data_IF_457391368663
#
_entry.id   IF_457391368663
#
_cell.length_a   1.000
_cell.length_b   1.000
_cell.length_c   1.000
_cell.angle_alpha   90.00
_cell.angle_beta   90.00
_cell.angle_gamma   90.00
#
_symmetry.space_group_name_H-M   'P 1'
#
loop_
_entity.id
_entity.type
_entity.pdbx_description
1 polymer ?
#
# COMPACT_ATOMS: atom_id res chain seq x y z
N UNK A 1 -12.12 -2.44 6.78
CA UNK A 1 -11.59 -3.09 5.59
C UNK A 1 -12.33 -4.79 5.72
N UNK A 2 -12.81 -5.62 5.23
CA UNK A 2 -13.48 -7.07 5.28
C UNK A 2 -12.21 -7.75 5.48
N UNK A 3 -11.39 -7.57 3.99
CA UNK A 3 -10.23 -8.83 3.93
C UNK A 3 -9.21 -9.02 4.98
N UNK A 4 -8.61 -7.72 5.49
CA UNK A 4 -7.76 -7.80 6.72
C UNK A 4 -8.66 -8.29 8.42
N UNK A 5 -9.87 -8.16 8.46
CA UNK A 5 -10.55 -8.43 9.36
C UNK A 5 -10.55 -10.20 9.40
N UNK A 6 -10.61 -10.71 8.41
CA UNK A 6 -10.78 -12.03 8.31
C UNK A 6 -9.63 -12.73 8.46
N UNK A 7 -8.58 -11.98 7.76
CA UNK A 7 -7.45 -12.62 7.85
C UNK A 7 -6.62 -12.69 9.27
N UNK A 8 -6.73 -12.14 10.38
CA UNK A 8 -6.98 -11.73 12.06
C UNK A 8 -7.69 -12.89 12.48
N UNK A 9 -8.52 -13.46 12.16
CA UNK A 9 -9.49 -14.67 12.39
C UNK A 9 -8.99 -16.08 12.14
N UNK A 10 -7.58 -16.08 10.65
CA UNK A 10 -7.35 -17.48 10.16
C UNK A 10 -6.28 -18.11 11.12
N UNK A 11 -5.68 -17.22 12.25
CA UNK A 11 -4.74 -18.31 12.80
C UNK A 11 -3.21 -18.39 11.92
N UNK A 12 -3.51 -17.95 11.08
CA UNK A 12 -2.55 -17.73 9.70
C UNK A 12 -1.07 -17.22 10.74
N UNK A 13 0.28 -18.16 10.68
CA UNK A 13 1.34 -17.28 10.65
C UNK A 13 2.62 -16.05 10.05
N UNK A 14 1.36 -15.37 9.74
CA UNK A 14 1.88 -14.49 8.38
C UNK A 14 1.73 -13.04 9.14
N UNK A 15 2.99 -12.70 8.02
CA UNK A 15 2.79 -10.66 8.56
C UNK A 15 1.84 -10.20 7.32
N UNK A 16 1.53 -9.00 8.01
CA UNK A 16 0.67 -8.04 7.22
C UNK A 16 1.23 -7.12 6.54
N UNK A 17 0.95 -7.27 5.18
CA UNK A 17 1.66 -5.89 4.16
C UNK A 17 0.73 -5.18 3.48
N UNK A 18 0.81 -3.90 3.99
CA UNK A 18 -0.21 -2.93 3.76
C UNK A 18 0.22 -2.37 2.41
N UNK A 19 -0.18 -2.01 1.28
CA UNK A 19 -0.17 -0.76 0.60
C UNK A 19 -0.82 -0.05 0.68
N UNK A 20 -0.38 0.89 1.33
CA UNK A 20 -0.98 2.75 1.78
C UNK A 20 -0.58 3.67 0.43
N UNK A 21 0.96 3.76 0.05
CA UNK A 21 1.15 4.63 -0.56
C UNK A 21 1.11 5.96 -0.59
N UNK A 22 0.18 6.61 -0.02
CA UNK A 22 -0.10 7.57 0.73
C UNK A 22 -1.21 8.10 1.93
N UNK A 23 -0.74 8.76 2.90
CA UNK A 23 -1.45 8.85 4.21
C UNK A 23 -2.46 10.06 3.85
N UNK A 24 -2.75 10.54 2.34
CA UNK A 24 -3.64 11.62 2.34
C UNK A 24 -5.00 10.95 1.65
N UNK A 25 -5.88 10.95 1.75
CA UNK A 25 -7.54 10.25 0.76
C UNK A 25 -7.30 10.53 -0.15
N UNK A 26 -7.08 11.67 -0.59
CA UNK A 26 -7.17 12.62 -1.65
C UNK A 26 -6.14 12.55 -2.86
N UNK A 27 -4.82 11.57 -2.49
CA UNK A 27 -3.88 11.18 -3.03
C UNK A 27 -3.93 9.79 -3.10
N UNK A 28 -4.50 8.93 -1.86
CA UNK A 28 -4.52 7.78 -2.22
C UNK A 28 -5.40 7.24 -3.03
N UNK A 29 -6.87 7.97 -3.32
CA UNK A 29 -7.68 7.47 -4.08
C UNK A 29 -7.14 7.58 -5.47
N UNK A 30 -6.22 8.27 -5.85
CA UNK A 30 -5.64 8.14 -7.31
C UNK A 30 -4.93 7.03 -7.22
N UNK A 31 -3.92 6.77 -6.64
CA UNK A 31 -3.15 5.16 -6.60
C UNK A 31 -3.51 3.77 -6.45
N UNK A 32 -4.56 4.64 -5.38
CA UNK A 32 -5.42 2.94 -4.84
C UNK A 32 -6.84 2.90 -4.95
N UNK A 33 -7.60 2.70 -6.10
CA UNK A 33 -8.94 3.07 -6.25
C UNK A 33 -9.74 2.00 -5.08
N UNK A 34 -9.81 0.88 -4.36
CA UNK A 34 -9.93 1.02 -3.17
C UNK A 34 -10.21 1.49 -2.04
N UNK A 35 -9.23 2.95 -2.21
CA UNK A 35 -9.75 4.18 -1.07
C UNK A 35 -11.34 4.70 -0.94
N UNK A 36 -11.51 4.97 -2.10
CA UNK A 36 -12.97 4.99 -2.61
C UNK A 36 -14.22 4.39 -1.66
N UNK A 37 -13.69 3.47 -1.10
CA UNK A 37 -14.47 2.42 -0.29
C UNK A 37 -14.30 2.42 0.93
N UNK A 38 -12.64 2.14 1.23
CA UNK A 38 -12.25 2.53 2.54
C UNK A 38 -10.77 3.38 2.43
N UNK A 39 -11.44 4.60 3.33
CA UNK A 39 -10.28 5.24 3.20
C UNK A 39 -9.45 5.37 4.33
N UNK A 40 -8.11 6.13 3.91
CA UNK A 40 -7.34 5.74 5.73
C UNK A 40 -7.10 5.49 7.21
N UNK A 41 -8.24 6.27 7.62
CA UNK A 41 -8.62 6.01 9.02
C UNK A 41 -9.14 4.52 9.21
N UNK A 42 -10.30 4.15 8.02
CA UNK A 42 -11.09 2.68 8.13
C UNK A 42 -10.01 1.20 7.88
N UNK A 43 -8.55 1.95 6.78
CA UNK A 43 -7.94 1.19 6.71
C UNK A 43 -6.71 0.79 8.49
N UNK A 44 -6.32 1.55 8.63
CA UNK A 44 -5.25 1.51 9.67
C UNK A 44 -6.39 1.03 11.33
N UNK A 45 -7.86 1.49 11.12
CA UNK A 45 -8.01 0.36 12.05
C UNK A 45 -8.37 -1.02 12.48
N UNK A 46 -8.52 -1.41 10.68
CA UNK A 46 -8.38 -2.87 10.39
C UNK A 46 -7.22 -3.30 10.88
N UNK A 47 -6.45 -2.83 10.41
CA UNK A 47 -4.94 -3.24 11.09
C UNK A 47 -4.50 -3.45 12.17
N UNK A 48 -5.10 -2.20 13.00
CA UNK A 48 -4.92 -2.42 14.63
C UNK A 48 -5.38 -3.55 15.28
N UNK A 49 -6.72 -3.97 14.10
CA UNK A 49 -7.55 -4.99 14.62
C UNK A 49 -6.86 -6.30 14.58
N UNK A 50 -6.25 -5.95 13.33
CA UNK A 50 -5.31 -7.34 12.97
C UNK A 50 -3.84 -7.84 13.84
N UNK A 51 -3.25 -6.51 14.10
CA UNK A 51 -2.46 -6.65 15.32
C UNK A 51 -2.83 -7.10 16.83
N UNK A 52 -3.28 -6.30 16.95
CA UNK A 52 -4.05 -6.83 18.54
C UNK A 52 -4.74 -8.20 18.59
N UNK A 53 -5.16 -9.02 17.48
CA UNK A 53 -5.21 -10.48 17.61
C UNK A 53 -4.23 -11.16 17.76
N UNK A 54 -3.63 -10.98 16.07
CA UNK A 54 -2.61 -11.74 15.50
C UNK A 54 -0.64 -11.44 16.39
N UNK A 55 -0.75 -10.13 17.09
CA UNK A 55 0.28 -9.72 17.73
C UNK A 55 1.49 -10.03 16.69
N UNK A 56 1.61 -9.54 15.39
CA UNK A 56 2.27 -10.51 13.72
C UNK A 56 2.65 -8.79 13.63
N UNK A 57 4.38 -8.71 12.81
CA UNK A 57 4.68 -7.47 12.38
C UNK A 57 3.52 -6.95 11.49
N UNK A 58 3.43 -5.59 11.32
CA UNK A 58 3.06 -5.19 10.34
C UNK A 58 4.01 -4.33 8.98
N UNK A 59 4.27 -4.33 7.41
CA UNK A 59 5.23 -3.75 6.89
C UNK A 59 3.73 -2.64 6.39
N UNK A 60 4.85 -1.28 6.50
CA UNK A 60 3.66 -0.54 5.32
C UNK A 60 4.38 -0.16 4.24
N UNK A 61 4.18 -0.44 2.99
CA UNK A 61 4.44 -0.31 1.66
C UNK A 61 4.49 1.12 1.17
N UNK A 62 5.21 1.88 0.97
CA UNK A 62 5.17 3.26 0.89
C UNK A 62 5.51 3.38 -0.77
N UNK A 63 4.81 4.04 -1.90
CA UNK A 63 6.05 4.33 -2.69
C UNK A 63 5.68 5.53 -2.81
N UNK A 64 7.11 6.13 -3.56
CA UNK A 64 7.75 7.30 -3.25
C UNK A 64 7.91 8.00 -5.02
N UNK A 65 6.93 9.15 -5.40
CA UNK A 65 6.66 9.23 -6.77
C UNK A 65 7.07 11.10 -6.58
N UNK A 66 8.08 11.67 -7.44
CA UNK A 66 8.38 13.06 -7.17
C UNK A 66 7.66 13.91 -7.30
N UNK A 67 7.64 14.39 -5.98
CA UNK A 67 6.48 15.93 -5.51
C UNK A 67 5.46 15.38 -5.53
N UNK A 68 4.87 14.07 -5.06
CA UNK A 68 3.56 13.41 -5.43
C UNK A 68 3.05 13.06 -4.18
N UNK A 69 4.07 12.13 -3.26
CA UNK A 69 4.37 11.27 -2.25
C UNK A 69 5.47 11.61 -1.30
N UNK A 70 6.25 12.16 -2.06
CA UNK A 70 7.72 12.54 -1.21
C UNK A 70 7.73 13.50 -0.90
N UNK A 71 6.33 14.32 -0.56
CA UNK A 71 6.53 15.47 -0.18
C UNK A 71 6.63 15.66 2.19
N UNK A 72 6.99 16.57 2.68
CA UNK A 72 7.16 16.72 3.69
C UNK A 72 5.62 17.04 4.69
N UNK A 73 4.62 17.04 3.98
CA UNK A 73 3.44 16.81 4.47
C UNK A 73 2.48 16.09 4.81
N UNK A 74 3.46 14.83 3.60
CA UNK A 74 3.25 13.07 3.29
C UNK A 74 3.91 12.91 4.90
N UNK A 75 4.34 12.88 4.73
CA UNK A 75 6.01 12.57 5.74
C UNK A 75 5.43 13.00 7.81
N UNK A 76 4.45 14.49 7.72
CA UNK A 76 4.05 14.55 8.58
C UNK A 76 2.66 13.92 9.02
N UNK A 77 1.70 13.40 7.96
CA UNK A 77 0.61 12.73 7.84
C UNK A 77 0.87 11.34 7.95
N UNK A 78 1.65 10.54 7.53
CA UNK A 78 2.25 9.28 7.77
C UNK A 78 2.40 8.57 9.30
N UNK A 79 4.02 9.46 9.73
CA UNK A 79 4.37 9.59 10.84
C UNK A 79 3.06 8.96 12.36
N UNK A 80 2.25 9.58 12.58
CA UNK A 80 1.61 9.47 13.47
C UNK A 80 0.25 8.12 12.92
N UNK A 81 0.14 7.77 12.03
CA UNK A 81 0.17 6.26 11.74
C UNK A 81 0.86 5.17 12.34
N UNK A 82 2.01 4.82 12.57
CA UNK A 82 2.71 4.27 12.82
C UNK A 82 3.22 3.99 14.17
N UNK A 83 2.68 4.45 15.03
CA UNK A 83 2.31 4.60 16.97
C UNK A 83 1.62 3.75 17.41
N UNK A 84 0.77 3.05 16.39
CA UNK A 84 -0.46 2.08 17.09
C UNK A 84 0.24 0.76 17.44
N UNK A 85 1.01 0.20 16.71
CA UNK A 85 1.20 -0.82 16.61
C UNK A 85 3.21 -0.91 15.69
N UNK A 86 3.41 -2.14 16.13
CA UNK A 86 5.01 -2.07 15.88
C UNK A 86 5.15 -2.60 14.30
N UNK A 87 5.69 -1.27 13.70
CA UNK A 87 5.64 -1.79 12.03
C UNK A 87 7.01 -1.23 11.36
N UNK A 88 7.15 -2.11 9.92
CA UNK A 88 7.82 -1.01 9.12
C UNK A 88 7.63 -0.08 8.25
N UNK A 89 7.96 1.09 7.99
CA UNK A 89 7.94 1.71 6.84
C UNK A 89 8.75 1.25 5.66
N UNK A 90 7.90 0.63 4.67
CA UNK A 90 9.32 0.39 3.48
C UNK A 90 8.71 1.00 2.10
N UNK A 91 10.10 2.15 2.02
CA UNK A 91 9.96 3.14 1.19
C UNK A 91 10.50 2.25 -0.58
N UNK A 92 9.73 2.48 -1.64
CA UNK A 92 9.46 2.21 -2.37
C UNK A 92 9.78 3.25 -3.72
N UNK A 93 11.01 3.72 -4.14
CA UNK A 93 11.32 4.49 -5.35
C UNK A 93 10.29 4.22 -5.95
N UNK A 94 9.68 5.04 -6.97
CA UNK A 94 9.09 4.66 -8.02
C UNK A 94 9.32 4.71 -9.33
N UNK A 95 9.68 3.25 -9.92
CA UNK A 95 10.67 3.17 -11.22
C UNK A 95 10.15 4.10 -12.20
N UNK A 96 11.14 4.73 -13.29
CA UNK A 96 11.47 5.65 -14.34
C UNK A 96 10.92 4.89 -15.20
N UNK A 97 9.77 4.54 -15.52
CA UNK A 97 8.90 4.14 -17.03
C UNK A 97 7.80 4.88 -17.16
N UNK A 98 7.44 4.91 -18.57
CA UNK A 98 6.56 5.71 -19.21
C UNK A 98 5.47 5.18 -18.71
N UNK A 99 4.35 6.54 -17.74
CA UNK A 99 2.75 6.05 -17.61
C UNK A 99 1.67 7.54 -17.93
N UNK A 100 0.65 6.81 -17.95
CA UNK A 100 -0.35 7.79 -18.41
C UNK A 100 -0.63 9.16 -17.50
N UNK A 101 0.38 8.87 -16.26
CA UNK A 101 0.07 9.87 -14.95
C UNK A 101 0.87 11.03 -15.15
N UNK A 102 2.11 10.60 -15.79
CA UNK A 102 3.11 11.66 -16.03
C UNK A 102 4.37 11.60 -14.44
N UNK A 103 4.12 10.21 -13.28
CA UNK A 103 4.41 9.73 -12.31
C UNK A 103 6.38 9.54 -12.83
N UNK A 104 7.05 10.30 -11.91
CA UNK A 104 8.36 10.39 -12.17
C UNK A 104 8.70 10.03 -10.32
N UNK A 105 10.40 9.28 -10.67
CA UNK A 105 11.39 8.75 -9.63
C UNK A 105 11.95 9.96 -8.75
N UNK A 106 12.09 9.76 -7.74
CA UNK A 106 12.30 10.91 -6.67
C UNK A 106 13.60 11.17 -7.32
N UNK A 107 14.20 12.39 -7.17
CA UNK A 107 15.80 12.55 -6.53
C UNK A 107 16.39 12.21 -5.55
N UNK A 108 17.60 11.49 -5.63
CA UNK A 108 18.38 10.77 -4.76
C UNK A 108 18.17 11.36 -3.30
N UNK A 109 18.25 12.98 -3.40
CA UNK A 109 18.29 13.87 -2.57
C UNK A 109 16.52 13.86 -2.05
N UNK A 110 15.66 13.90 -2.21
CA UNK A 110 14.33 13.94 -2.14
C UNK A 110 13.87 12.69 -1.29
N UNK A 111 14.58 11.23 -1.78
CA UNK A 111 14.46 10.29 -1.39
C UNK A 111 15.26 10.03 -0.09
N UNK A 112 16.18 10.62 0.28
CA UNK A 112 16.92 10.80 1.68
C UNK A 112 16.48 11.72 2.65
N UNK A 113 15.48 12.84 2.35
CA UNK A 113 15.10 14.11 3.15
C UNK A 113 14.05 12.88 3.29
N UNK A 114 13.17 12.55 2.60
CA UNK A 114 11.81 12.09 2.89
C UNK A 114 12.38 11.09 4.32
N UNK A 115 13.28 10.03 3.79
CA UNK A 115 13.71 8.84 4.73
C UNK A 115 14.27 9.48 6.25
N UNK A 116 15.08 10.32 5.90
CA UNK A 116 15.54 11.12 7.15
C UNK A 116 14.45 12.12 8.46
N UNK A 117 13.74 12.73 7.34
CA UNK A 117 12.12 13.21 8.38
C UNK A 117 11.87 11.66 9.14
N UNK A 118 11.08 11.01 8.62
CA UNK A 118 10.44 9.52 8.97
C UNK A 118 11.21 9.38 9.85
N UNK A 119 12.64 9.12 10.37
CA UNK A 119 13.62 8.42 10.77
C UNK A 119 13.41 9.86 12.20
N UNK A 120 13.75 10.69 12.18
CA UNK A 120 13.82 11.77 12.61
C UNK A 120 12.64 11.91 13.88
N UNK A 121 10.93 11.41 13.02
CA UNK A 121 10.39 11.55 13.84
C UNK A 121 10.30 9.76 14.41
N UNK A 122 11.00 8.98 14.23
CA UNK A 122 11.45 7.59 15.32
C UNK A 122 10.22 6.53 14.46
N UNK A 123 9.78 7.21 13.29
CA UNK A 123 9.76 5.69 12.39
C UNK A 123 10.59 5.21 12.35
N UNK A 124 10.28 3.61 12.31
CA UNK A 124 11.43 2.48 11.41
C UNK A 124 11.22 2.29 9.97
N UNK A 125 12.34 2.90 9.39
CA UNK A 125 12.10 2.86 7.68
C UNK A 125 13.07 2.36 6.95
N UNK A 126 12.74 1.15 6.52
CA UNK A 126 13.26 0.50 5.09
C UNK A 126 13.08 0.93 3.94
N UNK A 127 14.21 1.05 2.87
CA UNK A 127 14.48 1.61 1.30
C UNK A 127 14.69 0.28 0.62
N UNK A 128 13.78 -0.03 -0.54
CA UNK A 128 13.88 -1.06 -1.14
C UNK A 128 15.07 -0.31 -2.09
N UNK A 129 16.05 -0.94 -2.23
CA UNK A 129 17.32 -0.55 -3.44
C UNK A 129 16.53 -1.97 -4.96
N UNK A 130 16.82 -1.28 -5.32
CA UNK A 130 16.71 -1.86 -7.13
C UNK A 130 17.95 -2.80 -7.26
N UNK A 131 17.93 -4.40 -7.44
CA UNK A 131 19.04 -4.84 -7.88
C UNK A 131 19.21 -4.92 -9.41
N UNK A 132 19.81 -4.19 -10.00
CA UNK A 132 19.85 -4.44 -11.72
C UNK A 132 18.62 -3.69 -12.21
N UNK A 133 19.38 -2.35 -12.50
CA UNK A 133 18.95 -1.61 -14.09
C UNK A 133 17.84 -1.93 -15.04
N UNK A 134 17.59 -3.46 -15.13
CA UNK A 134 17.54 -4.21 -16.31
C UNK A 134 16.58 -5.25 -16.57
N UNK A 135 15.73 -5.17 -15.65
CA UNK A 135 14.29 -5.92 -16.31
C UNK A 135 12.97 -5.41 -15.16
N UNK A 136 12.39 -5.48 -16.37
CA UNK A 136 10.79 -5.04 -16.34
C UNK A 136 10.17 -6.11 -15.83
N UNK A 137 10.67 -6.01 -14.06
CA UNK A 137 9.52 -6.81 -13.32
C UNK A 137 9.65 -6.14 -11.95
N UNK A 138 9.66 -5.06 -11.89
CA UNK A 138 9.36 -4.36 -10.95
C UNK A 138 7.98 -4.47 -10.48
N UNK A 139 7.48 -4.53 -8.72
CA UNK A 139 6.17 -4.76 -8.09
C UNK A 139 5.43 -3.67 -9.03
N UNK A 140 4.82 -4.05 -9.45
CA UNK A 140 3.88 -3.43 -10.59
C UNK A 140 3.33 -3.28 -11.58
N UNK A 141 4.85 -3.98 -12.34
CA UNK A 141 4.40 -3.97 -13.66
C UNK A 141 4.37 -5.09 -14.46
N UNK A 142 3.57 -5.84 -13.64
CA UNK A 142 2.93 -7.32 -14.57
C UNK A 142 1.34 -6.78 -15.24
N UNK A 143 2.00 -5.63 -16.18
CA UNK A 143 0.69 -5.94 -17.44
C UNK A 143 1.04 -7.65 -17.74
N UNK A 144 -0.29 -8.17 -17.65
CA UNK A 144 -0.88 -9.60 -18.07
C UNK A 144 -1.24 -9.44 -19.30
N UNK A 145 -1.12 -9.63 -20.39
CA UNK A 145 -2.34 -9.72 -21.20
C UNK A 145 -3.33 -10.64 -20.84
N UNK A 146 -4.20 -9.95 -19.97
CA UNK A 146 -5.51 -10.51 -19.24
C UNK A 146 -6.69 -10.17 -19.82
N UNK A 147 -6.86 -10.51 -20.67
CA UNK A 147 -8.57 -9.91 -20.57
C UNK A 147 -9.17 -10.82 -19.55
N UNK A 148 -8.92 -10.25 -18.46
CA UNK A 148 -9.64 -11.21 -17.34
C UNK A 148 -11.04 -10.34 -16.88
N UNK A 149 -11.98 -11.29 -17.45
CA UNK A 149 -13.30 -10.93 -17.27
C UNK A 149 -14.03 -10.86 -15.95
N UNK A 150 -13.88 -9.17 -15.60
CA UNK A 150 -14.41 -8.55 -14.47
C UNK A 150 -15.97 -8.34 -15.38
N UNK A 151 -16.53 -8.23 -16.04
CA UNK A 151 -17.65 -8.03 -16.83
C UNK A 151 -18.58 -8.46 -15.95
N UNK A 152 -19.82 -7.46 -15.47
CA UNK A 152 -20.76 -7.39 -14.29
C UNK A 152 -21.29 -8.51 -14.07
N UNK A 153 -21.34 -8.89 -12.91
CA UNK A 153 -22.50 -9.85 -12.50
C UNK A 153 -23.90 -8.95 -12.68
N UNK A 154 -24.77 -9.80 -13.68
CA UNK A 154 -25.87 -9.47 -13.43
C UNK A 154 -26.80 -10.26 -12.51
N UNK A 155 -28.09 -10.10 -11.91
CA UNK A 155 -28.90 -10.69 -10.82
C UNK A 155 -29.10 -12.33 -11.40
N UNK A 156 -29.78 -12.93 -10.34
CA UNK A 156 -30.33 -13.94 -10.02
C UNK A 156 -31.23 -14.70 -11.45
N UNK A 157 -31.21 -16.04 -11.57
CA UNK A 157 -32.16 -16.99 -10.72
C UNK A 157 -31.60 -18.21 -11.43
N UNK A 158 -31.82 -19.17 -9.76
CA UNK A 158 -31.76 -20.54 -9.93
C UNK A 158 -33.03 -20.85 -10.41
N UNK A 159 -32.97 -22.62 -11.15
CA UNK A 159 -33.66 -23.38 -11.06
C UNK A 159 -33.07 -24.89 -10.18
N UNK A 160 -33.35 -25.05 -9.24
CA UNK A 160 -33.30 -26.22 -8.06
C UNK A 160 -34.12 -27.17 -9.25
N UNK A 161 -33.24 -28.83 -9.51
CA UNK A 161 -34.44 -29.83 -9.62
C UNK A 161 -33.55 -31.12 -9.39
N UNK A 162 -34.81 -31.90 -9.15
CA UNK A 162 -34.63 -32.57 -8.02
C UNK A 162 -34.73 -34.41 -8.22
N UNK A 163 -34.27 -35.26 -7.55
CA UNK A 163 -34.36 -36.65 -6.85
C UNK A 163 -33.68 -37.55 -7.71
#
# INVERSE_FOLDING_TARGET
VPGILRLAEEGLPLHLALSLHSPLDAVRSRLIPANRRWDVAEVFEAVETYFAKTKRKITIEYLLIDRVTDTEEHAKALAPLTRGFPCVVNLIPFNAVENPYGFRRPSRNRIRAFRAWLEGAGVNVTQRVERGHDIAAACGQLKGLHEGKFAKRRESSLPIAPS
#
